data_IF_241273229172
#
_entry.id   IF_241273229172
#
_cell.length_a   1.000
_cell.length_b   1.000
_cell.length_c   1.000
_cell.angle_alpha   90.00
_cell.angle_beta   90.00
_cell.angle_gamma   90.00
#
_symmetry.space_group_name_H-M   'P 1'
#
loop_
_entity.id
_entity.type
_entity.pdbx_description
1 polymer ?
#
# COMPACT_ATOMS: atom_id res chain seq x y z
N UNK A 1 -62.69 -42.45 31.91
CA UNK A 1 -62.66 -43.22 33.31
C UNK A 1 -61.34 -42.57 33.72
N UNK A 2 -61.04 -41.62 34.46
CA UNK A 2 -59.43 -42.17 34.97
C UNK A 2 -59.69 -42.40 36.40
N UNK A 3 -58.08 -42.37 36.77
CA UNK A 3 -57.84 -42.15 37.86
C UNK A 3 -56.12 -41.61 37.83
N UNK A 4 -55.33 -40.47 37.82
CA UNK A 4 -55.28 -39.92 39.12
C UNK A 4 -53.76 -40.30 39.60
N UNK A 5 -52.53 -39.63 40.14
CA UNK A 5 -51.45 -39.31 41.14
C UNK A 5 -50.20 -39.40 40.61
N UNK A 6 -49.15 -38.53 41.05
CA UNK A 6 -49.44 -37.15 41.91
C UNK A 6 -47.72 -37.16 42.03
N UNK A 7 -47.22 -36.27 41.96
CA UNK A 7 -46.37 -35.02 42.84
C UNK A 7 -44.90 -35.50 42.13
N UNK A 8 -44.02 -34.73 41.76
CA UNK A 8 -43.07 -34.02 42.85
C UNK A 8 -42.32 -32.47 42.21
N UNK A 9 -42.88 -31.86 42.67
CA UNK A 9 -42.40 -30.43 42.42
C UNK A 9 -40.12 -30.02 43.04
N UNK A 10 -39.64 -29.80 41.90
CA UNK A 10 -38.32 -29.83 42.22
C UNK A 10 -38.09 -27.94 41.89
N UNK A 11 -38.34 -26.97 42.72
CA UNK A 11 -37.72 -25.82 42.57
C UNK A 11 -35.96 -25.89 42.89
N UNK A 12 -35.50 -25.21 41.46
CA UNK A 12 -34.19 -25.51 41.40
C UNK A 12 -33.38 -23.80 41.04
N UNK A 13 -33.52 -22.98 42.15
CA UNK A 13 -33.25 -21.62 41.50
C UNK A 13 -31.59 -21.82 41.39
N UNK A 14 -30.92 -21.64 40.33
CA UNK A 14 -29.99 -21.53 39.68
C UNK A 14 -29.67 -19.46 40.21
N UNK A 15 -29.04 -19.18 40.58
CA UNK A 15 -28.25 -17.90 40.22
C UNK A 15 -26.93 -17.77 39.91
N UNK A 16 -27.38 -17.59 38.93
CA UNK A 16 -25.80 -16.92 37.78
C UNK A 16 -25.73 -15.53 37.93
N UNK A 17 -24.45 -15.79 38.78
CA UNK A 17 -23.75 -14.06 39.26
C UNK A 17 -23.02 -13.71 37.63
N UNK A 18 -24.11 -12.84 36.77
CA UNK A 18 -23.38 -12.45 35.78
C UNK A 18 -22.28 -11.40 35.95
N UNK A 19 -20.92 -11.78 35.54
CA UNK A 19 -19.54 -10.73 35.75
C UNK A 19 -20.25 -10.21 35.04
N UNK A 20 -20.48 -9.09 34.79
CA UNK A 20 -20.30 -7.93 34.36
C UNK A 20 -18.40 -7.44 33.79
N UNK A 21 -17.88 -8.08 32.97
CA UNK A 21 -16.38 -7.77 32.54
C UNK A 21 -16.74 -6.49 31.80
N UNK A 22 -16.30 -5.10 32.31
CA UNK A 22 -15.97 -4.17 31.26
C UNK A 22 -15.54 -4.77 30.54
N UNK A 23 -16.36 -4.92 29.09
CA UNK A 23 -15.60 -5.05 27.71
C UNK A 23 -14.75 -3.45 27.67
N UNK A 24 -13.84 -3.63 27.91
CA UNK A 24 -12.71 -2.82 27.27
C UNK A 24 -12.59 -3.06 25.74
N UNK A 25 -13.46 -1.57 25.27
CA UNK A 25 -13.39 -1.11 23.63
C UNK A 25 -12.00 -0.46 23.18
N UNK A 26 -11.28 -1.82 23.26
CA UNK A 26 -10.16 -1.13 22.52
C UNK A 26 -10.47 -0.48 21.03
N UNK A 27 -10.77 0.65 21.09
CA UNK A 27 -10.91 1.02 19.86
C UNK A 27 -9.00 1.25 19.16
N UNK A 28 -9.83 0.11 17.78
CA UNK A 28 -8.47 0.22 16.87
C UNK A 28 -7.60 1.73 16.46
N UNK A 29 -6.95 2.24 17.13
CA UNK A 29 -6.30 3.38 17.34
C UNK A 29 -6.19 3.08 15.45
N UNK A 30 -6.76 3.96 14.71
CA UNK A 30 -6.91 4.15 13.20
C UNK A 30 -5.28 5.13 12.47
N UNK A 31 -4.06 3.83 13.19
CA UNK A 31 -3.27 4.78 12.68
C UNK A 31 -3.03 5.19 11.17
N UNK A 32 -2.99 6.55 10.75
CA UNK A 32 -2.90 7.06 9.51
C UNK A 32 -1.69 6.04 9.12
N UNK A 33 -2.22 5.76 7.53
CA UNK A 33 -1.78 4.74 6.63
C UNK A 33 -0.18 5.40 6.47
N UNK A 34 1.20 5.27 6.59
CA UNK A 34 2.10 5.43 6.49
C UNK A 34 2.07 6.16 4.84
N UNK A 35 2.86 7.61 4.76
CA UNK A 35 3.06 7.81 3.54
C UNK A 35 4.33 8.22 2.77
N UNK A 36 4.39 7.54 1.63
CA UNK A 36 5.22 7.23 0.77
C UNK A 36 5.40 8.31 -0.30
N UNK A 37 6.21 8.80 -0.35
CA UNK A 37 6.51 10.21 -1.48
C UNK A 37 6.88 9.76 -2.97
N UNK A 38 6.68 9.85 -4.26
CA UNK A 38 7.30 9.61 -5.34
C UNK A 38 7.41 11.08 -5.71
N UNK A 39 8.79 10.40 -6.27
CA UNK A 39 8.95 11.39 -7.57
C UNK A 39 8.88 10.98 -8.76
N UNK A 40 8.66 12.04 -9.81
CA UNK A 40 9.00 10.76 -10.63
C UNK A 40 9.60 12.34 -11.84
N UNK A 41 10.99 12.17 -12.15
CA UNK A 41 11.53 13.45 -12.84
C UNK A 41 11.13 13.83 -14.06
N UNK A 42 10.89 12.49 -15.51
CA UNK A 42 10.57 12.88 -16.32
C UNK A 42 9.97 11.41 -16.34
N UNK A 43 8.96 11.73 -17.34
CA UNK A 43 7.75 10.78 -17.91
C UNK A 43 6.53 11.07 -17.76
N UNK A 44 6.21 12.56 -17.81
CA UNK A 44 4.96 13.08 -17.55
C UNK A 44 3.80 12.87 -16.68
N UNK A 45 2.53 13.43 -16.18
CA UNK A 45 1.80 13.62 -15.17
C UNK A 45 0.93 11.78 -15.38
N UNK A 46 0.81 11.22 -16.71
CA UNK A 46 -0.12 10.26 -16.97
C UNK A 46 0.67 9.27 -16.33
N UNK A 47 2.03 9.01 -16.53
CA UNK A 47 3.05 7.87 -16.11
C UNK A 47 3.37 7.70 -14.86
N UNK A 48 3.51 9.25 -13.84
CA UNK A 48 3.86 9.13 -12.41
C UNK A 48 2.38 9.00 -11.55
N UNK A 49 1.01 8.91 -12.15
CA UNK A 49 -0.09 8.55 -11.51
C UNK A 49 -0.16 6.73 -11.75
N UNK A 50 0.17 6.62 -12.61
CA UNK A 50 0.38 5.01 -12.81
C UNK A 50 0.81 4.34 -12.36
N UNK A 51 2.09 4.60 -11.82
CA UNK A 51 3.08 4.33 -10.90
C UNK A 51 2.73 4.36 -9.48
N UNK A 52 2.33 5.71 -9.23
CA UNK A 52 1.57 5.61 -7.95
C UNK A 52 0.54 4.33 -7.49
N UNK A 53 -0.46 4.40 -8.92
CA UNK A 53 -1.18 3.78 -8.60
C UNK A 53 -0.75 2.15 -8.38
N UNK A 54 0.07 1.91 -9.60
CA UNK A 54 0.62 0.10 -9.60
C UNK A 54 1.50 0.16 -8.01
N UNK A 55 2.50 1.34 -7.57
CA UNK A 55 2.68 1.28 -6.12
C UNK A 55 1.50 0.74 -4.71
N UNK A 56 0.54 1.28 -5.23
CA UNK A 56 -0.70 1.34 -3.91
C UNK A 56 -1.20 -0.05 -3.95
N UNK A 57 -1.39 -0.42 -5.51
CA UNK A 57 -1.65 -1.66 -5.40
C UNK A 57 -1.00 -3.01 -4.89
N UNK A 58 0.34 -2.81 -5.38
CA UNK A 58 1.31 -3.77 -4.75
C UNK A 58 1.74 -3.54 -3.08
N UNK A 59 0.69 -2.60 -2.70
CA UNK A 59 1.60 -1.92 -0.85
C UNK A 59 0.66 -1.33 -0.67
N UNK A 60 -0.59 -2.12 -0.31
CA UNK A 60 -1.75 -1.22 -0.12
C UNK A 60 -1.78 -0.64 1.58
N UNK A 61 -1.10 -1.53 2.19
CA UNK A 61 -0.90 -0.46 3.41
C UNK A 61 0.14 1.20 3.53
N UNK A 62 0.33 1.50 2.43
CA UNK A 62 1.09 2.51 2.23
C UNK A 62 0.19 3.72 1.55
N UNK A 63 -0.10 5.06 1.51
CA UNK A 63 -0.02 5.66 0.65
C UNK A 63 0.41 6.64 0.03
N UNK A 64 0.04 6.68 -1.46
CA UNK A 64 1.51 7.05 -2.36
C UNK A 64 0.84 8.97 -2.40
N UNK A 65 1.94 9.68 -1.75
CA UNK A 65 1.61 11.01 -2.71
C UNK A 65 2.42 11.30 -3.45
N UNK A 66 1.92 11.91 -4.63
CA UNK A 66 3.29 12.96 -5.55
C UNK A 66 3.88 13.90 -4.64
N UNK A 67 5.22 14.16 -4.98
CA UNK A 67 6.05 14.80 -4.67
C UNK A 67 6.52 15.86 -6.20
N UNK A 68 6.94 16.35 -6.12
CA UNK A 68 7.36 17.53 -6.96
C UNK A 68 9.30 17.56 -6.43
N UNK A 69 9.81 17.68 -7.38
CA UNK A 69 12.02 17.90 -6.90
C UNK A 69 11.81 19.59 -6.27
N UNK A 70 10.80 20.33 -6.64
CA UNK A 70 10.87 21.47 -5.81
C UNK A 70 10.37 21.56 -4.56
N UNK A 71 9.89 20.27 -4.14
CA UNK A 71 9.28 20.16 -3.11
C UNK A 71 10.30 20.02 -1.37
N UNK A 72 10.50 20.31 -0.13
CA UNK A 72 11.47 20.53 0.85
C UNK A 72 11.55 19.06 1.17
N UNK A 73 10.73 18.46 1.22
CA UNK A 73 10.46 17.09 0.77
C UNK A 73 11.27 15.76 0.49
N UNK A 74 12.54 15.10 0.82
CA UNK A 74 13.27 14.00 -0.18
C UNK A 74 11.89 12.86 -0.46
N UNK A 75 12.31 12.57 -1.42
CA UNK A 75 10.66 11.11 -2.00
C UNK A 75 12.09 9.97 -1.18
N UNK A 76 10.67 9.27 -1.10
CA UNK A 76 11.31 7.65 -0.79
C UNK A 76 11.31 7.12 -2.04
N UNK A 77 10.68 7.03 -2.62
CA UNK A 77 10.87 6.69 -4.12
C UNK A 77 10.80 7.39 -5.65
N UNK A 78 11.72 7.27 -6.36
CA UNK A 78 12.33 7.96 -7.34
C UNK A 78 12.26 7.37 -8.73
N UNK A 79 11.60 7.51 -9.73
CA UNK A 79 11.56 7.18 -11.17
C UNK A 79 12.20 7.98 -11.69
N UNK A 80 13.40 7.28 -11.98
CA UNK A 80 14.55 7.85 -12.97
C UNK A 80 14.46 7.29 -14.34
N UNK A 81 14.11 8.74 -15.24
CA UNK A 81 14.19 8.17 -16.59
C UNK A 81 15.06 8.31 -17.11
N UNK A 82 15.71 7.02 -18.19
CA UNK A 82 17.02 7.51 -18.89
C UNK A 82 16.31 7.30 -20.52
N UNK A 83 15.42 7.61 -20.67
CA UNK A 83 14.53 8.08 -22.17
C UNK A 83 13.79 7.59 -22.12
N UNK A 84 12.55 9.27 -22.50
CA UNK A 84 11.58 9.45 -22.17
C UNK A 84 11.05 10.23 -23.65
N UNK A 85 10.51 9.52 -24.90
CA UNK A 85 9.92 10.46 -26.15
C UNK A 85 8.69 9.62 -26.23
N UNK A 86 8.05 10.29 -27.46
CA UNK A 86 6.62 10.01 -27.17
C UNK A 86 6.36 8.04 -27.83
N UNK A 87 7.69 8.09 -28.46
CA UNK A 87 7.21 6.28 -28.48
C UNK A 87 8.25 5.37 -27.79
N UNK A 88 8.93 6.10 -26.57
CA UNK A 88 9.84 5.02 -25.93
C UNK A 88 10.14 5.30 -24.36
N UNK A 89 9.89 4.90 -23.03
CA UNK A 89 10.18 5.25 -21.95
C UNK A 89 11.12 4.11 -21.32
N UNK A 90 12.13 4.35 -20.58
CA UNK A 90 13.02 3.94 -20.08
C UNK A 90 13.59 4.24 -18.71
N UNK A 91 13.75 3.64 -17.61
CA UNK A 91 14.46 4.02 -16.47
C UNK A 91 14.39 2.83 -15.17
N UNK A 92 14.64 3.32 -14.08
CA UNK A 92 14.38 2.32 -13.19
C UNK A 92 13.94 3.50 -11.93
N UNK A 93 13.44 2.21 -10.41
CA UNK A 93 13.17 2.87 -9.31
C UNK A 93 14.17 2.99 -8.82
N UNK A 94 14.77 4.50 -7.88
CA UNK A 94 15.35 4.45 -6.59
C UNK A 94 14.33 4.81 -5.67
N UNK A 95 15.02 4.37 -4.46
CA UNK A 95 14.18 4.05 -3.01
C UNK A 95 15.47 4.64 -1.88
N UNK A 96 14.76 5.36 -0.91
CA UNK A 96 15.67 5.58 0.45
C UNK A 96 14.60 5.28 1.34
N UNK A 97 14.49 4.25 2.01
CA UNK A 97 13.96 3.77 3.58
C UNK A 97 14.63 4.76 4.31
N UNK A 98 13.57 5.62 4.66
CA UNK A 98 14.02 6.15 6.32
C UNK A 98 14.30 5.38 7.15
N UNK A 99 14.85 4.85 8.44
CA UNK A 99 14.47 4.20 9.63
C UNK A 99 13.74 5.28 10.56
N UNK A 100 13.06 4.90 10.89
CA UNK A 100 12.01 4.71 12.23
C UNK A 100 12.69 5.56 13.14
N UNK A 101 12.51 6.00 14.31
CA UNK A 101 13.10 7.06 15.17
C UNK A 101 13.94 6.00 16.44
N UNK A 102 14.08 4.33 15.87
CA UNK A 102 14.87 3.65 16.73
C UNK A 102 15.58 2.68 16.54
N UNK A 103 16.28 3.34 15.04
CA UNK A 103 17.62 2.98 15.02
C UNK A 103 18.08 1.70 13.94
N UNK A 104 16.81 1.05 13.04
CA UNK A 104 17.41 -0.09 11.86
C UNK A 104 16.25 0.48 10.85
N UNK A 105 16.37 0.38 9.24
CA UNK A 105 17.54 0.32 8.77
C UNK A 105 17.56 1.28 7.57
N UNK A 106 18.50 2.00 7.17
CA UNK A 106 18.31 2.95 6.07
C UNK A 106 18.81 2.00 4.44
N UNK A 107 18.05 1.53 4.19
CA UNK A 107 18.12 1.24 2.88
C UNK A 107 17.90 1.76 1.56
N UNK A 108 19.35 2.44 0.97
CA UNK A 108 19.11 2.74 -0.23
C UNK A 108 19.62 2.22 -1.50
N UNK A 109 18.66 2.33 -2.31
CA UNK A 109 18.68 0.92 -3.56
C UNK A 109 18.09 1.20 -4.62
N UNK A 110 18.01 0.66 -6.00
CA UNK A 110 17.59 0.99 -7.16
C UNK A 110 17.69 -0.48 -7.64
N UNK A 111 16.36 -0.38 -8.88
CA UNK A 111 16.00 -1.56 -9.23
C UNK A 111 16.69 -1.68 -10.48
N UNK A 112 16.09 -2.79 -11.27
CA UNK A 112 16.67 -2.74 -12.91
C UNK A 112 15.81 -1.80 -13.73
N UNK A 113 17.14 -1.15 -15.14
CA UNK A 113 16.17 -0.73 -15.64
C UNK A 113 15.41 -1.40 -16.62
N UNK A 114 14.32 -1.01 -16.91
CA UNK A 114 13.55 -1.59 -18.37
C UNK A 114 12.82 -0.44 -19.15
N UNK A 115 12.50 -0.82 -20.51
CA UNK A 115 12.60 -0.41 -21.54
C UNK A 115 10.90 -0.64 -22.03
N UNK A 116 10.23 0.34 -22.98
CA UNK A 116 9.36 0.08 -23.16
C UNK A 116 9.55 0.83 -24.78
N UNK A 117 9.30 0.04 -25.69
CA UNK A 117 9.07 1.34 -26.78
C UNK A 117 8.58 0.63 -27.89
N UNK A 118 8.22 1.41 -28.30
CA UNK A 118 6.53 1.45 -29.78
C UNK A 118 7.05 1.36 -31.05
N UNK A 119 6.93 1.05 -32.00
CA UNK A 119 7.60 1.10 -33.33
C UNK A 119 6.30 2.35 -34.34
N UNK A 120 5.09 1.78 -34.35
CA UNK A 120 4.28 2.62 -35.14
C UNK A 120 2.95 3.04 -34.48
N UNK A 121 3.26 3.73 -33.10
CA UNK A 121 2.30 4.08 -32.37
C UNK A 121 2.92 5.42 -31.52
N UNK A 122 2.49 5.84 -30.73
CA UNK A 122 2.76 6.53 -29.25
C UNK A 122 2.31 6.16 -28.02
N UNK A 123 2.85 5.91 -27.36
CA UNK A 123 3.17 5.45 -25.92
C UNK A 123 1.39 6.06 -25.35
N UNK A 124 0.47 5.28 -24.99
CA UNK A 124 -0.75 5.90 -24.40
C UNK A 124 -1.23 5.12 -22.85
N UNK A 125 -1.90 5.86 -22.29
CA UNK A 125 -1.94 5.40 -21.04
C UNK A 125 -1.91 4.29 -20.23
N UNK A 126 -2.52 3.24 -21.52
CA UNK A 126 -2.99 1.61 -20.88
C UNK A 126 -1.34 1.05 -20.80
N UNK A 127 -0.27 1.98 -21.88
CA UNK A 127 0.86 0.83 -21.89
C UNK A 127 1.89 1.66 -20.78
N UNK A 128 1.51 2.90 -20.57
CA UNK A 128 2.30 3.25 -19.59
C UNK A 128 1.85 2.61 -17.92
N UNK A 129 0.75 2.94 -18.14
CA UNK A 129 0.39 1.78 -16.46
C UNK A 129 0.65 0.26 -16.53
N UNK A 130 0.69 -0.52 -17.60
CA UNK A 130 1.51 -1.88 -17.78
C UNK A 130 3.02 -1.50 -17.33
N UNK A 131 3.55 -0.70 -18.24
CA UNK A 131 4.84 -0.51 -17.66
C UNK A 131 5.29 0.02 -16.38
N UNK A 132 4.94 0.88 -15.79
CA UNK A 132 4.94 1.06 -14.11
C UNK A 132 4.64 0.01 -13.48
N UNK A 133 3.57 -1.12 -13.46
CA UNK A 133 3.27 -2.12 -12.84
C UNK A 133 4.32 -2.95 -13.50
N UNK A 134 4.95 -3.60 -14.13
CA UNK A 134 6.54 -4.21 -14.61
C UNK A 134 7.46 -3.42 -13.70
N UNK A 135 7.41 -2.42 -14.06
CA UNK A 135 8.71 -1.56 -13.10
C UNK A 135 8.49 -2.15 -11.51
N UNK A 136 7.55 -1.70 -10.67
CA UNK A 136 7.03 -2.12 -9.72
C UNK A 136 7.56 -3.43 -8.97
N UNK A 137 7.02 -4.54 -10.12
CA UNK A 137 7.33 -5.94 -9.83
C UNK A 137 8.58 -6.05 -9.89
N UNK A 138 9.28 -5.79 -10.40
CA UNK A 138 10.86 -5.66 -10.85
C UNK A 138 11.94 -5.49 -9.99
N UNK A 139 11.17 -4.30 -9.29
CA UNK A 139 12.09 -3.29 -8.50
C UNK A 139 12.26 -3.97 -7.19
N UNK A 140 11.84 -4.75 -6.40
CA UNK A 140 11.94 -5.14 -5.39
C UNK A 140 11.98 -4.31 -4.33
N UNK A 141 11.48 -3.24 -4.76
CA UNK A 141 11.16 -2.18 -3.57
C UNK A 141 10.51 -2.49 -1.68
N UNK A 142 11.50 -2.16 -1.50
CA UNK A 142 11.28 -2.82 0.21
C UNK A 142 10.48 -1.89 1.35
N UNK A 143 9.02 -2.10 0.50
CA UNK A 143 7.78 -1.29 1.61
C UNK A 143 7.15 -2.16 1.89
#
# INVERSE_FOLDING_TARGET
>A
MTPFSTLLVGAAASLTMSVDLPASSFSPLSAEPPVLHLECDTGGTAFCRSLAEAITARFPVHRVELTSREDAKKPDVTFVAEKATNTSLSGHLEWRVTPGKTGHMRTAGQGPTLELTVMDATLNDRMLAAFAAQLVRHSNLPL
#
